data_IF_828510488711
#
_entry.id   IF_828510488711
#
_cell.length_a   1.000
_cell.length_b   1.000
_cell.length_c   1.000
_cell.angle_alpha   90.00
_cell.angle_beta   90.00
_cell.angle_gamma   90.00
#
_symmetry.space_group_name_H-M   'P 1'
#
loop_
_entity.id
_entity.type
_entity.pdbx_description
1 polymer ?
#
# COMPACT_ATOMS: atom_id res chain seq x y z
N UNK A 1 -9.09 -15.10 -9.12
CA UNK A 1 -8.59 -14.19 -8.01
C UNK A 1 -6.90 -14.74 -7.58
N UNK A 2 -6.90 -15.62 -6.23
CA UNK A 2 -5.75 -15.61 -5.49
C UNK A 2 -4.69 -16.08 -6.53
N UNK A 3 -4.89 -17.03 -7.32
CA UNK A 3 -3.51 -17.31 -8.48
C UNK A 3 -2.70 -16.22 -9.17
N UNK A 4 -4.09 -15.35 -9.69
CA UNK A 4 -3.51 -14.43 -10.21
C UNK A 4 -2.10 -13.41 -8.76
N UNK A 5 -2.95 -12.89 -7.85
CA UNK A 5 -2.32 -12.64 -7.07
C UNK A 5 -1.16 -13.15 -6.24
N UNK A 6 -0.87 -14.31 -6.24
CA UNK A 6 0.43 -15.38 -5.65
C UNK A 6 1.66 -14.77 -7.46
N UNK A 7 1.09 -14.99 -8.51
CA UNK A 7 1.89 -15.17 -10.01
C UNK A 7 1.99 -13.31 -10.20
N UNK A 8 1.48 -12.77 -10.00
CA UNK A 8 1.67 -11.02 -10.61
C UNK A 8 2.49 -10.73 -8.98
N UNK A 9 3.35 -10.99 -8.23
CA UNK A 9 3.78 -10.40 -7.24
C UNK A 9 5.09 -9.39 -8.09
N UNK A 10 5.47 -9.95 -8.88
CA UNK A 10 6.46 -8.69 -9.37
C UNK A 10 5.68 -7.52 -9.67
N UNK A 11 4.94 -7.21 -10.51
CA UNK A 11 4.15 -6.58 -10.72
C UNK A 11 3.62 -5.41 -8.98
N UNK A 12 3.50 -6.32 -8.46
CA UNK A 12 3.37 -5.38 -7.21
C UNK A 12 4.10 -5.02 -6.44
N UNK A 13 5.42 -5.57 -6.67
CA UNK A 13 6.54 -4.91 -6.08
C UNK A 13 7.42 -3.79 -7.21
N UNK A 14 6.92 -3.67 -8.16
CA UNK A 14 7.53 -2.45 -9.29
C UNK A 14 6.87 -1.34 -9.19
N UNK A 15 4.98 -1.65 -8.97
CA UNK A 15 4.05 -0.53 -8.92
C UNK A 15 4.53 -0.38 -7.23
N UNK A 16 5.00 -0.66 -6.43
CA UNK A 16 5.03 -0.56 -4.70
C UNK A 16 6.11 0.32 -4.74
N UNK A 17 7.44 0.11 -5.71
CA UNK A 17 8.58 0.94 -5.51
C UNK A 17 9.08 1.96 -6.35
N UNK A 18 7.59 2.18 -7.50
CA UNK A 18 7.44 3.41 -8.40
C UNK A 18 6.34 4.10 -7.79
N UNK A 19 5.18 4.03 -8.28
CA UNK A 19 3.87 4.12 -7.80
C UNK A 19 4.19 4.49 -6.45
N UNK A 20 4.24 3.29 -6.13
CA UNK A 20 3.76 3.44 -3.96
C UNK A 20 4.92 4.24 -3.39
N UNK A 21 6.02 4.45 -3.80
CA UNK A 21 7.13 5.41 -3.35
C UNK A 21 6.67 7.00 -3.81
N UNK A 22 6.23 7.31 -5.06
CA UNK A 22 6.08 8.46 -5.16
C UNK A 22 5.51 9.55 -4.33
N UNK A 23 6.08 10.89 -4.56
CA UNK A 23 7.20 11.24 -5.20
C UNK A 23 8.48 11.15 -3.96
N UNK A 24 9.24 10.39 -4.46
CA UNK A 24 10.52 9.87 -3.87
C UNK A 24 10.93 9.70 -2.72
N UNK A 25 10.88 11.41 -2.28
CA UNK A 25 11.49 12.27 -1.64
C UNK A 25 10.72 13.89 -0.52
N UNK A 26 9.73 13.98 -0.33
CA UNK A 26 9.16 12.73 0.78
C UNK A 26 8.02 12.15 0.24
N UNK A 27 8.34 10.60 0.11
CA UNK A 27 6.66 9.86 -0.27
C UNK A 27 5.58 10.24 0.19
N UNK A 28 4.40 10.26 -0.69
CA UNK A 28 3.26 11.10 0.19
C UNK A 28 2.76 9.84 1.04
N UNK A 29 3.27 8.80 0.87
CA UNK A 29 2.58 7.87 2.27
C UNK A 29 2.67 8.09 3.08
N UNK A 30 4.20 8.30 3.51
CA UNK A 30 4.50 8.81 4.56
C UNK A 30 3.80 9.79 5.63
N UNK A 31 3.54 11.01 4.78
CA UNK A 31 2.86 12.14 5.37
C UNK A 31 1.99 11.41 5.50
N UNK A 32 0.82 10.72 5.02
CA UNK A 32 -0.55 10.60 5.08
C UNK A 32 -0.59 9.48 6.06
N UNK A 33 0.53 8.67 6.21
CA UNK A 33 0.81 7.28 7.36
C UNK A 33 0.78 8.23 8.87
N UNK A 34 1.37 9.36 8.84
CA UNK A 34 1.94 10.41 10.09
C UNK A 34 0.44 10.96 10.25
N UNK A 35 -0.63 11.38 9.39
CA UNK A 35 -1.39 12.32 9.72
C UNK A 35 -2.61 11.49 9.98
N UNK A 36 -2.58 10.60 9.71
CA UNK A 36 -3.85 9.34 10.43
C UNK A 36 -3.83 8.87 11.23
N UNK A 37 -2.25 8.23 12.04
CA UNK A 37 -1.51 8.11 12.79
C UNK A 37 -1.75 9.12 14.16
N UNK A 38 -1.57 9.99 13.78
CA UNK A 38 -1.76 11.82 14.63
C UNK A 38 -3.25 12.00 14.97
N UNK A 39 -4.21 11.33 14.38
CA UNK A 39 -5.61 11.53 15.00
C UNK A 39 -6.03 12.83 13.53
N UNK A 40 -5.48 13.60 13.40
CA UNK A 40 -5.87 14.93 12.53
C UNK A 40 -6.28 14.64 11.19
N UNK A 41 -6.37 13.69 10.61
CA UNK A 41 -6.94 12.84 9.23
C UNK A 41 -8.33 13.21 9.34
N UNK A 42 -9.21 13.28 10.61
CA UNK A 42 -10.56 13.04 10.78
C UNK A 42 -11.22 14.59 11.66
N UNK A 43 -10.15 15.10 11.64
CA UNK A 43 -10.40 16.43 12.69
C UNK A 43 -11.65 17.63 11.48
N UNK A 44 -12.16 18.09 11.90
CA UNK A 44 -13.23 19.14 11.44
C UNK A 44 -12.47 20.34 10.13
N UNK A 45 -11.21 20.67 11.15
CA UNK A 45 -10.40 22.05 10.88
C UNK A 45 -9.63 21.85 10.34
N UNK A 46 -9.14 20.52 9.91
CA UNK A 46 -7.49 19.75 9.57
C UNK A 46 -7.92 18.66 9.26
N UNK A 47 -8.60 18.02 8.57
CA UNK A 47 -8.76 16.69 8.07
C UNK A 47 -8.08 17.01 7.22
N UNK A 48 -8.12 15.24 6.30
CA UNK A 48 -7.66 14.75 5.33
C UNK A 48 -8.47 15.64 4.20
N UNK A 49 -8.10 15.96 2.94
CA UNK A 49 -8.98 16.12 2.11
C UNK A 49 -9.38 15.07 1.11
N UNK A 50 -10.40 14.76 0.12
CA UNK A 50 -10.58 13.91 -0.91
C UNK A 50 -9.35 13.50 -1.66
N UNK A 51 -8.47 14.69 -1.87
CA UNK A 51 -7.15 13.99 -2.64
C UNK A 51 -6.20 13.87 -1.88
N UNK A 52 -6.36 13.96 -0.79
CA UNK A 52 -5.31 13.22 0.41
C UNK A 52 -5.64 11.85 1.02
N UNK A 53 -7.16 11.63 0.56
CA UNK A 53 -7.57 10.36 0.31
C UNK A 53 -7.29 9.28 -0.45
N UNK A 54 -6.84 9.70 -1.67
CA UNK A 54 -6.72 8.98 -3.10
C UNK A 54 -5.41 8.70 -3.19
N UNK A 55 -4.57 9.86 -2.67
CA UNK A 55 -3.15 9.90 -2.25
C UNK A 55 -2.84 8.40 -1.92
N UNK A 56 -3.36 8.11 0.06
CA UNK A 56 -3.27 6.86 0.59
C UNK A 56 -3.56 5.74 -0.28
N UNK A 57 -4.87 5.76 -1.23
CA UNK A 57 -4.94 4.51 -1.71
C UNK A 57 -4.25 4.43 -3.41
N UNK A 58 -3.92 5.46 -3.67
CA UNK A 58 -3.24 5.44 -4.68
C UNK A 58 -1.89 4.82 -4.22
N UNK A 59 -0.81 5.32 -3.45
CA UNK A 59 0.76 4.67 -3.23
C UNK A 59 0.56 3.83 -2.59
N UNK A 60 -0.84 3.36 -1.14
CA UNK A 60 -1.06 2.37 -0.70
C UNK A 60 -1.19 1.23 -1.32
N UNK A 61 -2.14 1.00 -2.49
CA UNK A 61 -2.77 -0.14 -2.78
C UNK A 61 -1.42 -0.96 -3.69
N UNK A 62 -0.51 -0.90 -4.15
CA UNK A 62 0.57 -1.79 -4.31
C UNK A 62 1.14 -2.31 -3.44
N UNK A 63 1.40 -1.53 -2.30
CA UNK A 63 2.02 -2.56 -0.98
C UNK A 63 1.06 -3.15 -0.70
N UNK A 64 -0.25 -3.13 -0.43
CA UNK A 64 -1.27 -4.12 0.10
C UNK A 64 -1.01 -5.01 -0.64
N UNK A 65 -1.23 -4.69 -1.69
CA UNK A 65 -1.16 -6.10 -3.01
C UNK A 65 -0.08 -7.21 -2.54
N UNK A 66 1.58 -6.27 -2.65
CA UNK A 66 2.30 -7.23 -2.76
C UNK A 66 2.75 -7.64 -1.42
N UNK A 67 1.94 -7.23 0.10
CA UNK A 67 2.05 -8.01 1.43
C UNK A 67 0.93 -9.30 1.18
N UNK A 68 -0.23 -8.93 0.50
CA UNK A 68 -1.11 -10.01 0.14
C UNK A 68 -0.65 -11.31 -0.24
N UNK A 69 -0.05 -10.83 -1.58
CA UNK A 69 0.56 -11.77 -2.55
C UNK A 69 1.83 -12.37 -1.53
N UNK A 70 2.79 -11.39 -1.08
CA UNK A 70 4.03 -12.24 -0.32
C UNK A 70 3.31 -12.87 0.43
N UNK A 71 2.43 -13.11 1.38
CA UNK A 71 1.31 -13.68 2.52
C UNK A 71 1.46 -15.35 1.69
N UNK A 72 0.40 -15.21 0.70
CA UNK A 72 0.12 -15.73 -0.16
C UNK A 72 1.17 -17.06 -0.82
N UNK A 73 2.16 -16.59 -1.39
CA UNK A 73 3.68 -16.97 -1.92
C UNK A 73 3.83 -18.40 -0.44
N UNK A 74 4.38 -17.68 1.10
CA UNK A 74 4.98 -17.77 1.73
C UNK A 74 4.29 -19.20 2.33
N UNK A 75 2.64 -18.92 2.77
CA UNK A 75 1.93 -19.89 3.38
C UNK A 75 1.74 -20.82 2.16
N UNK A 76 1.54 -21.15 1.08
CA UNK A 76 1.55 -22.22 0.24
C UNK A 76 2.73 -22.93 0.49
N UNK A 77 4.24 -22.59 0.52
CA UNK A 77 4.69 -23.14 0.32
C UNK A 77 5.06 -24.43 1.45
N UNK A 78 4.47 -23.81 2.25
CA UNK A 78 4.27 -25.13 3.73
C UNK A 78 3.04 -25.97 3.85
N UNK A 79 2.59 -26.35 2.61
CA UNK A 79 1.48 -27.04 2.34
C UNK A 79 2.31 -28.31 1.67
N UNK A 80 3.17 -28.65 1.61
CA UNK A 80 4.16 -30.15 0.89
C UNK A 80 4.97 -30.11 2.10
N UNK A 81 4.75 -30.93 2.94
CA UNK A 81 5.59 -31.92 3.75
C UNK A 81 4.26 -32.67 4.46
#
# INVERSE_FOLDING_TARGET
MIKQLKNNWKIFLIASLTLGLAPFNPPHLLGKIQWILGGNAFSSDKGMQAQDWFDVLLHGLPWLLLLLSGILNLTSQKKTQ
#
